data_IF_801961942004
#
_entry.id   IF_801961942004
#
_cell.length_a   1.000
_cell.length_b   1.000
_cell.length_c   1.000
_cell.angle_alpha   90.00
_cell.angle_beta   90.00
_cell.angle_gamma   90.00
#
_symmetry.space_group_name_H-M   'P 1'
#
loop_
_entity.id
_entity.type
_entity.pdbx_description
1 polymer ?
#
# COMPACT_ATOMS: atom_id res chain seq x y z
N UNK A 1 -5.50 -42.13 3.59
CA UNK A 1 -5.08 -40.99 3.35
C UNK A 1 -5.67 -40.02 3.32
N UNK A 2 -5.96 -38.89 3.95
CA UNK A 2 -6.55 -37.10 3.60
C UNK A 2 -5.82 -37.08 2.47
N UNK A 3 -6.19 -36.76 1.48
CA UNK A 3 -5.17 -36.12 0.10
C UNK A 3 -4.99 -34.54 0.77
N UNK A 4 -4.38 -33.91 -0.09
CA UNK A 4 -3.92 -32.74 -0.15
C UNK A 4 -5.20 -31.91 -0.63
N UNK A 5 -5.76 -30.91 0.34
CA UNK A 5 -7.14 -30.63 0.31
C UNK A 5 -6.75 -28.54 -0.64
N UNK A 6 -5.28 -28.20 -0.27
CA UNK A 6 -5.34 -26.92 -0.51
C UNK A 6 -3.86 -26.97 -0.83
N UNK A 7 -3.19 -26.01 -1.90
CA UNK A 7 -2.21 -26.14 -2.29
C UNK A 7 -2.09 -24.26 -2.53
N UNK A 8 -1.38 -23.48 -1.42
CA UNK A 8 -0.19 -22.43 -1.72
C UNK A 8 0.67 -22.24 -2.41
N UNK A 9 0.38 -21.33 -3.13
CA UNK A 9 1.87 -21.11 -4.12
C UNK A 9 1.96 -19.07 -3.65
N UNK A 10 3.12 -19.27 -3.36
CA UNK A 10 3.22 -17.55 -3.11
C UNK A 10 4.67 -17.31 -3.39
N UNK A 11 4.70 -16.28 -4.05
CA UNK A 11 6.15 -15.79 -4.76
C UNK A 11 5.88 -13.85 -5.01
N UNK A 12 6.58 -13.42 -4.26
CA UNK A 12 7.37 -11.89 -4.86
C UNK A 12 7.31 -11.63 -5.92
N UNK A 13 7.20 -12.00 -6.77
CA UNK A 13 7.64 -12.08 -8.50
C UNK A 13 6.84 -12.58 -9.37
N UNK A 14 5.23 -12.67 -8.84
CA UNK A 14 4.35 -13.04 -9.56
C UNK A 14 3.88 -11.87 -11.03
N UNK A 15 3.84 -10.97 -10.17
CA UNK A 15 3.11 -9.46 -10.30
C UNK A 15 3.98 -8.92 -11.47
N UNK A 16 5.18 -9.28 -11.17
CA UNK A 16 6.71 -8.83 -11.53
C UNK A 16 7.91 -8.18 -10.63
N UNK A 17 8.69 -7.76 -10.75
CA UNK A 17 9.73 -7.17 -10.02
C UNK A 17 9.85 -6.26 -9.00
N UNK A 18 10.03 -6.07 -7.99
CA UNK A 18 10.10 -4.69 -7.30
C UNK A 18 11.22 -3.77 -8.27
N UNK A 19 12.26 -4.24 -8.50
CA UNK A 19 13.22 -3.42 -10.01
C UNK A 19 12.67 -2.76 -10.89
N UNK A 20 11.91 -3.91 -11.99
CA UNK A 20 11.22 -3.24 -12.74
C UNK A 20 10.16 -2.53 -12.39
N UNK A 21 9.17 -2.00 -11.37
CA UNK A 21 8.38 -1.24 -10.63
C UNK A 21 9.03 0.26 -10.38
N UNK A 22 10.04 -0.30 -9.38
CA UNK A 22 11.21 1.24 -9.87
C UNK A 22 11.78 2.44 -11.14
N UNK A 23 11.75 1.11 -11.55
CA UNK A 23 12.77 1.47 -12.92
C UNK A 23 11.35 2.05 -14.11
N UNK A 24 10.38 1.30 -13.91
CA UNK A 24 9.03 2.14 -14.64
C UNK A 24 8.62 3.33 -14.32
N UNK A 25 8.57 2.90 -12.71
CA UNK A 25 8.15 4.46 -12.10
C UNK A 25 6.37 3.91 -12.18
N UNK A 26 5.86 3.12 -12.09
CA UNK A 26 4.61 2.71 -12.07
C UNK A 26 4.63 1.39 -11.39
N UNK A 27 3.35 1.01 -10.65
CA UNK A 27 2.93 0.07 -9.89
C UNK A 27 2.61 -1.47 -10.85
N UNK A 28 3.74 -1.97 -10.67
CA UNK A 28 3.69 -3.30 -11.44
C UNK A 28 3.03 -3.44 -13.03
N UNK A 29 3.54 -2.42 -14.17
CA UNK A 29 3.17 -2.42 -15.05
C UNK A 29 3.00 -3.77 -16.22
N UNK A 30 2.16 -4.45 -16.15
CA UNK A 30 1.76 -5.34 -17.03
C UNK A 30 1.73 -6.95 -16.59
N UNK A 31 1.17 -6.44 -14.58
CA UNK A 31 0.92 -7.70 -14.34
C UNK A 31 -0.20 -8.56 -14.72
N UNK A 32 -0.93 -8.15 -15.46
CA UNK A 32 -2.08 -8.92 -16.32
C UNK A 32 -1.66 -10.02 -16.99
N UNK A 33 -0.66 -9.51 -18.05
CA UNK A 33 -0.35 -10.30 -19.27
C UNK A 33 0.50 -11.60 -18.76
N UNK A 34 1.49 -11.08 -17.57
CA UNK A 34 2.09 -11.97 -16.94
C UNK A 34 1.48 -12.85 -15.63
N UNK A 35 0.53 -12.44 -15.72
CA UNK A 35 -0.46 -13.43 -14.30
C UNK A 35 -1.38 -14.61 -15.67
N UNK A 36 -2.03 -13.91 -16.95
CA UNK A 36 -2.77 -14.68 -17.51
C UNK A 36 -1.72 -15.98 -17.80
N UNK A 37 -0.28 -16.19 -18.05
CA UNK A 37 0.14 -17.06 -18.43
C UNK A 37 0.59 -17.96 -17.60
N UNK A 38 0.55 -17.26 -16.08
CA UNK A 38 0.39 -18.56 -14.69
C UNK A 38 -0.76 -19.58 -14.83
N UNK A 39 -2.02 -18.89 -14.75
CA UNK A 39 -3.62 -18.85 -15.10
C UNK A 39 -3.55 -20.24 -15.80
N UNK A 40 -2.63 -20.03 -17.32
CA UNK A 40 -2.91 -21.04 -18.30
C UNK A 40 -1.86 -22.51 -18.10
N UNK A 41 -0.76 -22.33 -17.19
CA UNK A 41 -0.28 -23.27 -16.74
C UNK A 41 -0.83 -24.20 -15.82
N UNK A 42 -1.88 -23.33 -14.61
CA UNK A 42 -2.41 -23.61 -13.99
C UNK A 42 -3.50 -24.23 -14.25
N UNK A 43 -3.93 -24.83 -15.95
CA UNK A 43 -5.42 -24.98 -16.56
C UNK A 43 -6.37 -24.58 -15.71
N UNK A 44 -6.64 -22.96 -15.30
CA UNK A 44 -7.21 -22.35 -14.64
C UNK A 44 -7.71 -23.16 -13.40
N UNK A 45 -7.23 -24.02 -12.98
CA UNK A 45 -7.28 -24.46 -11.42
C UNK A 45 -7.24 -23.65 -10.27
N UNK A 46 -6.87 -22.22 -10.64
CA UNK A 46 -6.82 -21.09 -9.26
C UNK A 46 -8.00 -20.96 -9.44
N UNK A 47 -8.27 -21.20 -7.56
CA UNK A 47 -9.86 -20.84 -7.12
C UNK A 47 -9.55 -19.66 -5.99
N UNK A 48 -8.41 -19.49 -6.08
CA UNK A 48 -8.41 -18.13 -5.35
C UNK A 48 -7.05 -17.55 -5.16
N UNK A 49 -7.06 -16.28 -5.33
CA UNK A 49 -6.13 -15.10 -5.61
C UNK A 49 -6.07 -13.99 -4.44
N UNK A 50 -4.80 -14.07 -3.56
CA UNK A 50 -4.87 -13.71 -2.30
C UNK A 50 -3.94 -12.39 -2.80
N UNK A 51 -4.28 -10.77 -2.44
CA UNK A 51 -3.13 -10.14 -2.58
C UNK A 51 -3.49 -9.02 -1.28
N UNK A 52 -2.14 -8.87 -1.12
CA UNK A 52 -1.72 -8.01 0.22
C UNK A 52 -1.52 -6.60 -0.22
N UNK A 53 -1.97 -5.30 -0.18
CA UNK A 53 -2.38 -3.92 -0.74
C UNK A 53 -1.74 -3.04 0.81
N UNK A 54 -1.06 -2.17 0.33
CA UNK A 54 -0.40 -1.02 1.95
C UNK A 54 -0.54 0.57 1.12
N UNK A 55 -0.49 1.30 1.88
CA UNK A 55 -0.35 2.35 1.73
C UNK A 55 1.10 3.06 0.72
N UNK A 56 0.28 3.59 -0.43
CA UNK A 56 1.45 3.53 -1.64
C UNK A 56 2.72 4.18 -1.64
N UNK A 57 2.69 5.57 -0.76
CA UNK A 57 3.75 6.20 -0.27
C UNK A 57 5.31 4.96 0.79
N UNK A 58 4.30 4.30 1.73
CA UNK A 58 5.35 3.13 2.27
C UNK A 58 5.42 2.20 1.63
N UNK A 59 4.72 1.50 0.65
CA UNK A 59 5.18 0.58 -0.63
C UNK A 59 5.94 0.76 -0.96
N UNK A 60 5.76 2.05 -1.78
CA UNK A 60 7.45 2.37 -2.34
C UNK A 60 8.80 2.80 -1.72
N UNK A 61 8.73 3.64 -0.61
CA UNK A 61 9.42 3.72 0.23
C UNK A 61 10.28 2.30 0.85
N UNK A 62 9.33 1.13 1.11
CA UNK A 62 9.38 0.11 1.41
C UNK A 62 10.52 -0.58 0.31
N UNK A 63 10.25 -0.41 -1.05
CA UNK A 63 10.53 -1.39 -2.14
C UNK A 63 11.87 -0.58 -3.15
N UNK A 64 12.50 1.01 -2.65
CA UNK A 64 13.20 1.78 -2.61
C UNK A 64 14.25 1.23 -1.84
N UNK A 65 13.87 1.14 -0.04
CA UNK A 65 14.66 0.63 0.56
C UNK A 65 15.46 -0.81 0.29
N UNK A 66 14.27 -1.76 -0.15
CA UNK A 66 15.05 -3.66 -0.46
C UNK A 66 16.05 -3.34 -1.43
N UNK A 67 15.39 -2.12 -2.76
CA UNK A 67 16.40 -2.27 -4.00
C UNK A 67 17.48 -2.09 -3.69
N UNK A 68 17.74 -0.41 -2.94
CA UNK A 68 18.98 0.06 -2.24
C UNK A 68 19.91 -0.93 -1.31
N UNK A 69 19.70 -1.46 -0.81
CA UNK A 69 19.92 -2.78 0.41
C UNK A 69 20.74 -3.59 -0.17
N UNK A 70 19.88 -3.60 -1.36
CA UNK A 70 20.04 -4.95 -2.78
C UNK A 70 21.47 -4.31 -3.70
N UNK A 71 22.29 -3.47 -3.65
CA UNK A 71 22.82 -3.00 -4.25
C UNK A 71 22.29 -1.94 -5.80
N UNK A 72 21.28 -1.72 -5.52
CA UNK A 72 20.55 -0.47 -6.82
C UNK A 72 21.10 0.90 -6.65
N UNK A 73 21.25 1.29 -7.41
CA UNK A 73 21.64 2.98 -6.81
C UNK A 73 20.45 3.83 -6.07
N UNK A 74 20.63 4.47 -5.53
CA UNK A 74 19.25 5.81 -5.07
C UNK A 74 18.97 6.28 -6.08
N UNK A 75 16.92 5.33 -6.18
CA UNK A 75 16.19 6.51 -6.99
C UNK A 75 16.45 8.24 -6.86
N UNK A 76 16.48 9.43 -8.45
CA UNK A 76 16.61 10.32 -7.80
C UNK A 76 15.60 10.98 -7.53
N UNK A 77 15.21 12.33 -7.18
CA UNK A 77 14.41 12.79 -6.49
C UNK A 77 13.24 13.15 -8.07
N UNK A 78 13.48 13.14 -8.76
CA UNK A 78 12.88 13.31 -10.25
C UNK A 78 11.88 11.89 -10.85
N UNK A 79 12.98 10.95 -10.06
CA UNK A 79 12.13 9.50 -10.32
C UNK A 79 11.32 9.31 -9.04
N UNK A 80 11.30 9.91 -7.74
CA UNK A 80 10.14 9.95 -6.98
C UNK A 80 9.31 10.98 -7.17
N UNK A 81 9.20 12.31 -7.57
CA UNK A 81 8.22 12.95 -8.34
C UNK A 81 7.29 11.96 -9.46
N UNK A 82 8.02 11.32 -10.65
CA UNK A 82 7.40 10.67 -11.62
C UNK A 82 6.51 9.47 -10.69
N UNK A 83 6.89 8.75 -9.80
CA UNK A 83 5.97 7.73 -9.74
C UNK A 83 5.11 8.06 -8.57
N UNK A 84 5.17 9.28 -7.86
CA UNK A 84 4.06 10.06 -6.96
C UNK A 84 2.83 10.41 -8.04
N UNK A 85 3.52 11.61 -9.48
CA UNK A 85 2.61 11.85 -10.37
C UNK A 85 1.85 10.69 -11.24
N UNK A 86 2.38 9.60 -11.21
CA UNK A 86 2.07 8.44 -12.12
C UNK A 86 0.18 7.47 -11.59
N UNK A 87 -0.67 8.06 -12.86
CA UNK A 87 -1.77 7.89 -11.77
C UNK A 87 -2.24 6.75 -11.28
N UNK A 88 -1.64 5.52 -11.75
CA UNK A 88 -1.66 4.11 -11.92
C UNK A 88 -1.86 3.77 -10.13
N UNK A 89 -2.61 2.72 -9.67
CA UNK A 89 -3.03 2.54 -8.38
C UNK A 89 -2.98 1.42 -8.19
N UNK A 90 -3.63 1.18 -6.38
CA UNK A 90 -4.10 -0.41 -6.62
C UNK A 90 -4.80 -0.81 -7.09
N UNK A 91 -6.24 -0.08 -7.36
CA UNK A 91 -7.61 -0.65 -8.51
C UNK A 91 -6.95 -0.90 -9.70
N UNK A 92 -6.02 -0.30 -10.20
CA UNK A 92 -5.72 -0.77 -11.98
C UNK A 92 -4.90 -2.58 -11.35
N UNK A 93 -4.01 -2.25 -10.46
CA UNK A 93 -3.55 -3.92 -10.40
C UNK A 93 -4.63 -4.69 -10.03
N UNK A 94 -5.46 -4.15 -9.38
CA UNK A 94 -6.58 -5.38 -8.84
C UNK A 94 -7.47 -5.94 -10.19
N UNK A 95 -7.49 -4.79 -10.75
CA UNK A 95 -8.75 -4.96 -12.44
C UNK A 95 -7.77 -5.88 -12.89
N UNK A 96 -5.61 -5.83 -13.33
CA UNK A 96 -5.45 -6.41 -14.31
C UNK A 96 -5.27 -7.89 -13.64
N UNK A 97 -5.32 -8.22 -12.45
CA UNK A 97 -5.48 -9.89 -11.79
C UNK A 97 -6.86 -10.41 -11.39
N UNK A 98 -7.99 -9.73 -11.45
CA UNK A 98 -9.23 -9.81 -12.17
C UNK A 98 -9.12 -10.21 -13.23
N UNK A 99 -8.80 -9.54 -14.67
CA UNK A 99 -8.74 -9.75 -15.89
C UNK A 99 -8.23 -11.26 -16.54
N UNK A 100 -6.76 -11.13 -15.37
CA UNK A 100 -5.98 -12.51 -15.68
C UNK A 100 -6.40 -13.76 -14.97
N UNK A 101 -7.63 -13.55 -14.23
CA UNK A 101 -8.30 -14.82 -13.06
C UNK A 101 -10.00 -14.79 -13.19
N UNK A 102 -10.31 -14.72 -14.15
CA UNK A 102 -12.09 -14.25 -14.35
C UNK A 102 -13.17 -15.10 -13.46
N UNK A 103 -12.16 -16.50 -13.24
CA UNK A 103 -12.82 -17.62 -12.44
C UNK A 103 -12.63 -17.51 -11.15
N UNK A 104 -11.30 -16.94 -10.38
CA UNK A 104 -11.01 -17.15 -9.17
C UNK A 104 -11.45 -15.83 -8.11
N UNK A 105 -11.77 -16.62 -6.93
CA UNK A 105 -12.35 -15.21 -5.77
C UNK A 105 -11.03 -14.79 -5.16
N UNK A 106 -10.47 -13.13 -6.10
CA UNK A 106 -10.05 -12.37 -5.41
C UNK A 106 -9.99 -11.51 -4.23
N UNK A 107 -9.09 -12.24 -3.48
CA UNK A 107 -9.31 -11.14 -2.10
C UNK A 107 -8.02 -10.02 -1.99
N UNK A 108 -8.76 -9.29 -1.35
CA UNK A 108 -7.57 -8.09 -0.85
C UNK A 108 -7.33 -7.83 0.66
N UNK A 109 -6.47 -7.71 1.38
CA UNK A 109 -6.12 -7.87 2.59
C UNK A 109 -5.15 -6.09 2.03
N UNK A 110 -5.56 -5.69 3.68
CA UNK A 110 -4.32 -4.48 4.18
C UNK A 110 -2.95 -4.74 5.05
N UNK A 111 -2.24 -4.53 4.03
CA UNK A 111 -0.58 -4.70 4.85
C UNK A 111 -0.43 -4.62 6.78
N UNK A 112 -0.81 -3.32 6.39
CA UNK A 112 -1.19 -2.76 8.38
C UNK A 112 -2.22 -3.03 8.77
N UNK A 113 -3.19 -4.14 8.79
CA UNK A 113 -3.80 -5.19 9.32
C UNK A 113 -3.43 -6.32 9.52
N UNK A 114 -2.74 -7.09 8.46
CA UNK A 114 -2.47 -8.20 8.44
C UNK A 114 -0.77 -8.53 8.86
N UNK A 115 -0.47 -7.37 8.62
CA UNK A 115 1.16 -7.59 8.56
C UNK A 115 1.78 -8.50 10.03
N UNK A 116 2.18 -9.38 10.14
CA UNK A 116 3.02 -10.36 10.87
C UNK A 116 1.93 -11.54 11.81
N UNK A 117 0.42 -11.68 10.68
CA UNK A 117 -0.77 -12.63 10.98
C UNK A 117 -0.72 -13.60 9.83
N UNK A 118 -0.05 -14.43 9.71
CA UNK A 118 -0.20 -15.57 8.13
C UNK A 118 -1.09 -16.30 8.52
N UNK A 119 -1.40 -16.89 10.18
CA UNK A 119 -3.10 -17.33 10.38
C UNK A 119 -4.16 -17.13 9.72
N UNK A 120 -3.96 -15.55 9.79
CA UNK A 120 -4.98 -14.50 9.11
C UNK A 120 -5.24 -14.86 7.46
N UNK A 121 -4.34 -14.67 7.14
CA UNK A 121 -3.59 -14.85 5.37
C UNK A 121 -4.22 -16.05 5.13
N UNK A 122 -3.48 -17.29 5.75
CA UNK A 122 -3.82 -18.71 5.34
C UNK A 122 -5.36 -18.75 5.67
N UNK A 123 -6.22 -18.60 6.33
CA UNK A 123 -7.31 -18.64 6.75
C UNK A 123 -7.91 -18.18 5.63
N UNK A 124 -7.56 -16.67 4.64
CA UNK A 124 -8.87 -15.86 3.87
C UNK A 124 -8.14 -16.84 2.42
N UNK A 125 -6.74 -17.51 2.08
CA UNK A 125 -6.54 -18.05 1.06
C UNK A 125 -7.25 -19.56 1.09
N UNK A 126 -7.27 -19.80 2.20
CA UNK A 126 -7.69 -21.59 2.40
C UNK A 126 -8.92 -22.01 3.09
N UNK A 127 -9.54 -20.92 3.42
CA UNK A 127 -10.95 -21.44 4.27
C UNK A 127 -10.43 -22.34 5.88
N UNK A 128 -9.24 -22.67 5.95
CA UNK A 128 -9.22 -23.63 7.08
C UNK A 128 -8.39 -22.40 8.08
N UNK A 129 -9.28 -22.76 9.23
CA UNK A 129 -8.77 -21.95 10.74
C UNK A 129 -7.15 -23.27 11.42
N UNK A 130 -6.06 -22.21 10.76
CA UNK A 130 -4.87 -22.46 11.53
C UNK A 130 -4.48 -22.10 13.14
N UNK A 131 -4.52 -22.42 13.93
CA UNK A 131 -3.77 -22.41 15.07
C UNK A 131 -2.12 -21.60 14.66
N UNK A 132 -2.43 -20.30 14.96
CA UNK A 132 -1.11 -19.74 14.71
C UNK A 132 -1.19 -18.18 15.30
N UNK A 133 0.04 -18.03 16.72
CA UNK A 133 0.08 -16.07 17.09
C UNK A 133 0.43 -15.37 16.18
N UNK A 134 0.86 -14.25 16.28
CA UNK A 134 1.83 -13.56 15.67
C UNK A 134 3.18 -14.13 15.21
N UNK A 135 3.65 -14.41 14.04
CA UNK A 135 4.69 -14.83 13.20
C UNK A 135 6.24 -13.56 13.67
N UNK A 136 7.11 -13.75 13.47
CA UNK A 136 8.60 -13.13 13.32
C UNK A 136 8.00 -12.22 12.09
N UNK A 137 8.66 -11.10 12.16
CA UNK A 137 9.23 -10.23 10.69
C UNK A 137 10.25 -10.89 10.10
N UNK A 138 9.93 -11.67 9.25
CA UNK A 138 10.86 -11.94 8.51
C UNK A 138 12.26 -11.33 7.50
N UNK A 139 11.39 -9.86 6.96
CA UNK A 139 11.73 -9.62 5.87
C UNK A 139 11.89 -7.84 6.65
N UNK A 140 12.13 -7.29 7.84
CA UNK A 140 11.85 -5.96 7.91
C UNK A 140 12.77 -5.13 6.61
N UNK A 141 12.25 -3.85 6.22
CA UNK A 141 13.05 -3.10 5.36
C UNK A 141 14.07 -2.32 6.42
N UNK A 142 15.41 -2.57 5.68
CA UNK A 142 16.85 -1.43 6.71
C UNK A 142 16.13 -0.50 7.38
N UNK A 143 16.66 0.56 8.32
CA UNK A 143 16.30 1.63 9.13
C UNK A 143 17.57 2.24 7.76
N UNK A 144 17.38 3.58 7.96
CA UNK A 144 17.85 4.65 6.97
C UNK A 144 19.16 4.54 7.74
N UNK A 145 19.57 4.33 8.46
CA UNK A 145 20.83 3.95 9.66
C UNK A 145 21.59 3.06 8.72
N UNK A 146 21.33 2.43 8.51
CA UNK A 146 21.50 0.92 7.94
C UNK A 146 22.19 1.01 6.60
N UNK A 147 20.79 1.88 5.98
CA UNK A 147 20.99 2.31 4.54
C UNK A 147 21.72 3.00 4.30
N UNK A 148 22.38 4.25 5.10
CA UNK A 148 23.34 5.25 4.70
C UNK A 148 24.70 4.34 4.89
N UNK A 149 24.93 3.46 5.63
CA UNK A 149 26.40 2.81 5.98
C UNK A 149 25.77 2.15 4.76
N UNK A 150 25.23 1.34 4.04
CA UNK A 150 25.13 0.37 2.80
C UNK A 150 25.43 1.51 1.80
N UNK A 151 24.74 2.79 1.74
CA UNK A 151 25.49 3.41 0.30
C UNK A 151 27.10 3.75 0.38
N UNK A 152 27.67 4.37 1.57
CA UNK A 152 28.60 4.71 1.97
C UNK A 152 29.58 3.25 2.03
N UNK A 153 29.29 2.26 1.82
CA UNK A 153 30.31 1.25 1.81
C UNK A 153 30.67 1.01 0.50
N UNK A 154 29.40 1.08 -0.47
CA UNK A 154 29.85 1.21 -1.98
C UNK A 154 30.24 2.50 -2.41
N UNK A 155 30.44 3.28 -1.37
CA UNK A 155 31.42 4.93 -2.70
C UNK A 155 30.27 5.79 -2.67
N UNK A 156 29.32 5.46 -2.54
CA UNK A 156 27.87 6.39 -3.22
C UNK A 156 27.77 7.24 -2.06
N UNK A 157 27.39 8.84 -2.87
CA UNK A 157 26.73 9.76 -1.68
C UNK A 157 25.57 9.26 -0.77
N UNK A 158 25.52 9.27 0.52
CA UNK A 158 24.51 8.72 1.62
C UNK A 158 23.64 10.18 1.52
N UNK A 159 23.87 11.41 1.14
CA UNK A 159 23.33 12.50 1.48
C UNK A 159 21.91 12.39 0.40
N UNK A 160 21.96 11.51 -0.74
CA UNK A 160 20.98 11.25 -1.80
C UNK A 160 20.05 9.87 -1.02
N UNK A 161 20.18 9.65 0.08
CA UNK A 161 19.27 9.07 0.93
C UNK A 161 18.34 10.07 2.08
N UNK A 162 18.45 11.41 1.41
CA UNK A 162 17.67 12.58 2.43
C UNK A 162 16.35 12.01 2.44
N UNK A 163 15.78 12.31 3.98
CA UNK A 163 13.84 12.13 4.01
C UNK A 163 13.31 13.61 4.07
N UNK A 164 12.57 13.63 3.41
CA UNK A 164 11.70 14.92 2.95
C UNK A 164 10.88 14.81 5.02
N UNK A 165 10.58 14.16 5.65
CA UNK A 165 10.32 13.93 6.86
C UNK A 165 11.03 14.44 7.60
N UNK A 166 11.28 15.28 8.83
CA UNK A 166 12.20 14.73 9.65
C UNK A 166 11.49 13.83 10.70
N UNK A 167 12.08 13.00 11.91
CA UNK A 167 11.40 12.12 12.91
C UNK A 167 11.22 12.79 14.12
N UNK A 168 10.27 12.49 14.71
CA UNK A 168 10.35 12.71 16.49
C UNK A 168 11.34 11.33 16.77
N UNK A 169 12.19 11.62 18.31
CA UNK A 169 12.69 10.85 18.49
C UNK A 169 12.41 9.59 19.34
N UNK A 170 13.18 8.35 18.72
CA UNK A 170 12.90 7.60 19.71
C UNK A 170 12.55 5.98 18.90
N UNK A 171 12.36 6.14 17.63
CA UNK A 171 11.96 4.81 16.41
C UNK A 171 13.37 4.44 15.81
N UNK A 172 13.45 3.24 15.26
CA UNK A 172 14.67 3.26 14.49
C UNK A 172 13.89 3.82 12.98
N UNK A 173 14.68 5.06 12.13
CA UNK A 173 13.96 5.58 10.95
C UNK A 173 13.57 4.92 10.43
N UNK A 174 12.91 4.72 9.56
CA UNK A 174 12.07 4.23 7.83
C UNK A 174 12.27 5.19 7.23
N UNK A 175 13.27 5.24 5.81
CA UNK A 175 13.35 5.68 4.98
C UNK A 175 12.44 6.60 4.42
N UNK A 176 11.90 7.82 4.26
CA UNK A 176 10.57 7.87 3.76
C UNK A 176 10.87 9.05 2.55
N UNK A 177 11.05 8.57 1.62
CA UNK A 177 11.80 9.29 0.05
C UNK A 177 10.65 10.70 -0.88
N UNK A 178 9.56 10.46 -0.22
CA UNK A 178 8.59 11.63 -1.13
C UNK A 178 8.50 12.82 0.03
N UNK A 179 8.22 13.71 -0.16
CA UNK A 179 8.09 14.74 -0.25
C UNK A 179 6.30 14.91 0.60
N UNK A 180 6.17 16.15 1.47
CA UNK A 180 4.74 16.08 1.85
C UNK A 180 3.98 15.79 0.73
N UNK A 181 4.18 17.13 -0.09
CA UNK A 181 2.73 16.56 -0.86
C UNK A 181 2.90 15.85 -2.04
N UNK A 182 4.10 15.17 -2.08
CA UNK A 182 3.75 13.99 -2.88
C UNK A 182 3.66 12.29 -2.25
N UNK A 183 3.53 12.87 -0.51
CA UNK A 183 3.11 11.70 -0.23
C UNK A 183 1.73 11.60 -0.05
N UNK A 184 1.15 12.75 -0.05
CA UNK A 184 -0.57 13.23 0.49
C UNK A 184 -1.32 13.12 -1.13
N UNK A 185 -0.45 12.95 -2.26
CA UNK A 185 -0.95 12.69 -3.14
C UNK A 185 -1.07 11.13 -3.47
N UNK A 186 -0.33 10.22 -3.10
CA UNK A 186 0.11 8.90 -2.99
C UNK A 186 -0.93 7.99 -1.69
N UNK A 187 -1.70 8.78 -0.75
CA UNK A 187 -2.18 8.80 0.11
C UNK A 187 -3.79 8.87 -0.16
N UNK A 188 -4.39 9.96 -0.93
CA UNK A 188 -5.35 10.48 -1.38
C UNK A 188 -5.89 9.18 -2.70
N UNK A 189 -4.94 8.71 -3.59
CA UNK A 189 -5.21 7.67 -4.52
C UNK A 189 -5.28 6.54 -3.52
N UNK A 190 -4.42 6.15 -2.65
CA UNK A 190 -4.73 4.86 -1.55
C UNK A 190 -6.44 5.05 -0.90
N UNK A 191 -6.68 6.53 -0.42
CA UNK A 191 -7.51 6.06 0.11
C UNK A 191 -9.08 5.99 -0.98
N UNK A 192 -9.09 6.47 -1.87
CA UNK A 192 -9.54 6.28 -3.13
C UNK A 192 -9.65 4.80 -3.67
N UNK A 193 -8.77 3.91 -4.08
CA UNK A 193 -8.86 2.54 -3.56
C UNK A 193 -9.31 1.51 -2.38
N UNK A 194 -9.33 2.33 -0.98
CA UNK A 194 -10.22 1.04 -0.16
C UNK A 194 -10.98 1.83 -0.29
N UNK A 195 -11.76 3.21 -0.58
CA UNK A 195 -13.78 3.30 -0.32
C UNK A 195 -14.02 2.50 -1.84
N UNK A 196 -12.97 2.74 -3.14
CA UNK A 196 -13.65 1.68 -4.00
C UNK A 196 -13.77 0.09 -3.80
N UNK A 197 -12.88 -0.45 -2.73
CA UNK A 197 -12.62 -1.52 -1.93
C UNK A 197 -13.71 -2.03 -0.96
N UNK A 198 -14.31 -1.02 -0.61
CA UNK A 198 -15.34 -0.90 0.53
C UNK A 198 -16.61 -1.07 0.29
N UNK A 199 -16.66 -0.09 -1.48
CA UNK A 199 -17.98 -0.30 -1.66
C UNK A 199 -17.78 -1.35 -2.93
N UNK A 200 -16.95 -2.40 -2.69
CA UNK A 200 -17.21 -4.27 -3.01
C UNK A 200 -16.87 -4.14 -4.35
N UNK A 201 -15.49 -2.97 -4.81
CA UNK A 201 -14.90 -3.34 -5.91
C UNK A 201 -15.76 -3.50 -7.33
N UNK A 202 -16.63 -3.54 -7.61
CA UNK A 202 -17.68 -3.61 -8.81
C UNK A 202 -17.81 -4.98 -8.83
N UNK A 203 -17.63 -5.84 -8.15
CA UNK A 203 -17.49 -7.27 -7.62
C UNK A 203 -16.59 -7.87 -8.29
N UNK A 204 -15.21 -7.24 -8.87
CA UNK A 204 -13.72 -7.56 -9.01
C UNK A 204 -12.91 -8.20 -7.90
N UNK A 205 -13.00 -7.64 -6.89
CA UNK A 205 -12.27 -8.39 -5.95
C UNK A 205 -13.33 -7.81 -4.35
N UNK A 206 -12.64 -8.93 -3.19
CA UNK A 206 -13.32 -8.91 -1.72
C UNK A 206 -12.05 -8.16 -0.91
N UNK A 207 -12.49 -6.95 0.03
CA UNK A 207 -12.06 -6.41 0.96
C UNK A 207 -11.88 -7.46 1.64
N UNK A 208 -10.66 -8.12 2.69
CA UNK A 208 -10.89 -9.11 3.77
C UNK A 208 -10.15 -8.16 5.06
N UNK A 209 -11.18 -8.65 6.16
CA UNK A 209 -11.12 -8.10 7.29
C UNK A 209 -11.92 -7.00 7.91
N UNK A 210 -11.44 -6.45 8.93
CA UNK A 210 -12.21 -4.99 9.97
C UNK A 210 -12.11 -4.24 9.64
N UNK A 211 -11.75 -3.62 8.05
CA UNK A 211 -11.71 -2.45 7.12
C UNK A 211 -12.72 -1.72 7.46
N UNK A 212 -13.14 -0.65 8.11
CA UNK A 212 -13.93 0.00 8.24
C UNK A 212 -14.11 1.77 7.76
N UNK A 213 -14.72 2.13 6.51
CA UNK A 213 -14.12 3.65 6.51
C UNK A 213 -14.01 4.39 7.66
N UNK A 214 -12.72 5.09 7.77
CA UNK A 214 -13.07 6.07 9.20
C UNK A 214 -13.51 7.22 8.49
N UNK A 215 -14.82 7.37 8.82
CA UNK A 215 -15.15 8.98 8.35
C UNK A 215 -14.20 10.16 7.90
N UNK A 216 -14.12 10.49 7.23
CA UNK A 216 -13.44 11.57 7.39
C UNK A 216 -13.69 12.71 8.20
N UNK A 217 -12.73 12.78 9.45
CA UNK A 217 -13.34 14.22 10.03
C UNK A 217 -13.57 15.34 8.83
N UNK A 218 -14.93 15.60 8.63
CA UNK A 218 -15.44 16.49 7.97
C UNK A 218 -15.20 17.91 9.08
N UNK A 219 -14.70 19.06 8.33
CA UNK A 219 -14.02 19.84 9.61
C UNK A 219 -15.55 20.34 9.58
N UNK A 220 -16.11 20.63 10.83
CA UNK A 220 -17.71 20.96 10.95
C UNK A 220 -17.30 22.41 10.28
N UNK A 221 -18.32 22.75 9.79
CA UNK A 221 -18.36 24.12 8.75
C UNK A 221 -18.48 25.19 9.92
N UNK A 222 -17.53 26.02 9.65
CA UNK A 222 -16.69 26.82 10.64
C UNK A 222 -18.25 27.91 11.25
N UNK A 223 -19.34 28.04 11.91
CA UNK A 223 -19.96 29.01 11.98
C UNK A 223 -19.42 30.07 12.36
N UNK A 224 -19.42 30.69 11.31
CA UNK A 224 -20.36 32.06 10.54
C UNK A 224 -20.57 32.80 11.14
N UNK A 225 -20.69 32.85 12.42
CA UNK A 225 -21.88 34.37 13.05
C UNK A 225 -21.17 35.23 12.70
N UNK A 226 -21.20 35.61 11.56
CA UNK A 226 -21.34 37.61 11.01
C UNK A 226 -22.95 38.13 11.41
N UNK A 227 -23.06 38.87 12.82
CA UNK A 227 -24.48 39.05 12.64
C UNK A 227 -23.81 40.16 14.59
N UNK A 228 -23.44 41.67 13.69
CA UNK A 228 -23.35 42.73 15.22
C UNK A 228 -24.88 42.97 15.94
N UNK A 229 -25.11 42.51 16.69
CA UNK A 229 -26.30 42.76 17.62
C UNK A 229 -25.73 44.44 18.25
N UNK A 230 -26.63 45.32 17.57
CA UNK A 230 -26.50 46.31 17.89
C UNK A 230 -27.75 47.13 17.91
N UNK A 231 -28.96 47.08 18.70
CA UNK A 231 -29.94 47.46 18.59
C UNK A 231 -30.35 48.16 19.99
N UNK A 232 -30.05 48.70 20.74
CA UNK A 232 -30.44 49.31 22.16
C UNK A 232 -31.52 50.34 22.06
N UNK A 233 -32.65 49.73 22.50
CA UNK A 233 -33.97 50.39 22.60
C UNK A 233 -33.84 51.18 24.10
N UNK A 234 -34.31 52.60 23.35
CA UNK A 234 -34.42 53.04 24.69
C UNK A 234 -36.21 53.39 24.79
N UNK A 235 -36.75 52.76 25.88
CA UNK A 235 -38.11 53.36 25.88
C UNK A 235 -38.63 54.59 26.49
N UNK A 236 -39.81 55.37 26.12
CA UNK A 236 -39.64 56.70 26.58
C UNK A 236 -41.16 56.42 27.03
N UNK A 237 -41.36 56.40 28.66
CA UNK A 237 -42.28 56.72 28.92
C UNK A 237 -42.88 57.70 29.36
N UNK A 238 -44.31 57.96 28.90
CA UNK A 238 -45.23 59.00 28.94
C UNK A 238 -44.81 59.73 29.87
#
# INVERSE_FOLDING_TARGET
AQGLRALVISDENLLGTPRRALRDRSLYQGAGLRLARHQAAFDGRVSTVHLSIRALDRWWASLAALAVSRGEPVPSRASFAAIAANPRSWRDLITDVACAFPGAALQVSLYEEVAGQPAVKLHAMTGQTLSGGHGPDLNPSPSLAALRRLVEDRGEDPDHLESATSAAEGAPYRWQPFTQDEAAVLHEKYADDLFWLAAGAEGLAQLTGNWQAKDGANPQPAQTKRGSNHDQRKGCVA
#
